data_IF_737061217916
#
_entry.id   IF_737061217916
#
_cell.length_a   1.000
_cell.length_b   1.000
_cell.length_c   1.000
_cell.angle_alpha   90.00
_cell.angle_beta   90.00
_cell.angle_gamma   90.00
#
_symmetry.space_group_name_H-M   'P 1'
#
loop_
_entity.id
_entity.type
_entity.pdbx_description
1 polymer ?
#
# COMPACT_ATOMS: atom_id res chain seq x y z
N UNK A 1 2.34 1.75 -12.04
CA UNK A 1 1.96 0.21 -11.05
C UNK A 1 2.42 0.35 -10.01
N UNK A 2 1.38 -0.77 -8.74
CA UNK A 2 1.33 -0.87 -7.35
C UNK A 2 1.55 -1.89 -6.82
N UNK A 3 1.70 -2.12 -5.73
CA UNK A 3 1.80 -3.24 -4.85
C UNK A 3 1.50 -3.31 -2.95
N UNK A 4 1.15 -4.07 -2.82
CA UNK A 4 1.20 -3.84 -1.20
C UNK A 4 2.49 -4.30 -0.11
N UNK A 5 2.88 -3.09 0.09
CA UNK A 5 3.93 -2.83 0.47
C UNK A 5 4.08 -3.88 2.38
N UNK A 6 5.10 -5.11 2.23
CA UNK A 6 5.49 -5.51 3.91
C UNK A 6 5.68 -4.73 5.21
N UNK A 7 5.29 -4.71 6.38
CA UNK A 7 5.72 -4.51 7.33
C UNK A 7 6.96 -3.46 7.50
N UNK A 8 8.00 -4.23 7.03
CA UNK A 8 9.02 -4.27 7.23
C UNK A 8 9.35 -2.85 6.01
N UNK A 9 9.12 -2.64 4.97
CA UNK A 9 8.78 -1.90 3.72
C UNK A 9 8.12 -0.31 4.09
N UNK A 10 7.42 -0.09 5.52
CA UNK A 10 6.85 1.16 5.66
C UNK A 10 7.64 1.99 6.21
N UNK A 11 8.78 2.11 6.58
CA UNK A 11 9.66 3.23 7.16
C UNK A 11 10.60 4.07 6.00
N UNK A 12 10.55 3.51 4.73
CA UNK A 12 11.34 4.56 3.43
C UNK A 12 10.68 4.03 2.51
N UNK A 13 10.22 4.90 1.57
CA UNK A 13 10.03 5.04 0.03
C UNK A 13 11.23 4.06 -0.76
N UNK A 14 10.71 3.27 -1.40
CA UNK A 14 11.56 1.68 -2.37
C UNK A 14 11.62 2.50 -3.77
N UNK A 15 13.28 1.90 -4.34
CA UNK A 15 13.42 1.93 -5.64
C UNK A 15 12.90 0.81 -5.64
N UNK A 16 12.35 0.03 -6.39
CA UNK A 16 11.97 -1.47 -7.26
C UNK A 16 12.62 -1.60 -8.13
N UNK A 17 13.51 -2.44 -8.45
CA UNK A 17 14.37 -3.75 -9.81
C UNK A 17 13.57 -4.16 -10.35
N UNK A 18 14.09 -4.22 -11.52
CA UNK A 18 13.22 -5.12 -12.12
C UNK A 18 12.48 -6.34 -12.23
N UNK A 19 12.78 -7.08 -11.69
CA UNK A 19 12.51 -8.26 -11.14
C UNK A 19 11.48 -8.41 -10.08
N UNK A 20 11.30 -6.88 -9.58
CA UNK A 20 10.00 -7.45 -8.88
C UNK A 20 8.85 -6.59 -8.98
N UNK A 21 9.01 -6.40 -10.18
CA UNK A 21 7.67 -5.33 -11.35
C UNK A 21 6.49 -5.58 -10.50
N UNK A 22 6.12 -4.06 -10.03
CA UNK A 22 4.77 -3.69 -9.28
C UNK A 22 3.49 -4.05 -10.57
N UNK A 23 2.49 -4.58 -9.91
CA UNK A 23 1.53 -5.30 -11.03
C UNK A 23 0.68 -3.60 -11.95
N UNK A 24 0.31 -4.01 -12.92
CA UNK A 24 -0.21 -2.31 -13.53
C UNK A 24 -1.58 -2.09 -13.03
N UNK A 25 -1.65 -1.28 -12.52
CA UNK A 25 -2.79 -1.01 -11.53
C UNK A 25 -3.93 -0.76 -12.30
N UNK A 26 -3.98 -0.53 -14.01
CA UNK A 26 -4.72 -0.57 -14.99
C UNK A 26 -5.64 -2.09 -15.32
N UNK A 27 -4.52 -3.32 -14.38
CA UNK A 27 -4.99 -4.76 -14.72
C UNK A 27 -5.81 -5.24 -13.39
N UNK A 28 -5.91 -4.41 -12.46
CA UNK A 28 -6.06 -4.74 -11.20
C UNK A 28 -7.65 -4.23 -11.13
N UNK A 29 -8.83 -5.45 -11.80
CA UNK A 29 -10.18 -4.90 -12.02
C UNK A 29 -10.40 -5.21 -10.60
N UNK A 30 -10.20 -6.16 -9.16
CA UNK A 30 -10.80 -5.92 -8.23
C UNK A 30 -9.97 -5.88 -6.83
N UNK A 31 -10.20 -5.39 -6.25
CA UNK A 31 -9.17 -5.43 -4.77
C UNK A 31 -8.91 -6.44 -4.56
N UNK A 32 -7.10 -7.14 -4.45
CA UNK A 32 -6.99 -8.46 -4.24
C UNK A 32 -7.66 -8.87 -3.30
N UNK A 33 -7.73 -10.07 -2.75
CA UNK A 33 -8.41 -10.66 -1.26
C UNK A 33 -7.66 -10.82 -0.27
N UNK A 34 -6.19 -10.76 -0.27
CA UNK A 34 -5.51 -9.87 1.01
C UNK A 34 -5.63 -8.85 1.50
N UNK A 35 -6.03 -8.05 1.12
CA UNK A 35 -6.92 -6.88 1.09
C UNK A 35 -8.13 -6.70 1.85
N UNK A 36 -8.62 -7.51 1.22
CA UNK A 36 -10.06 -7.71 2.05
C UNK A 36 -10.16 -8.71 2.93
N UNK A 37 -9.28 -9.94 3.04
CA UNK A 37 -9.25 -10.87 4.31
C UNK A 37 -8.49 -9.90 5.76
N UNK A 38 -7.91 -9.35 5.14
CA UNK A 38 -7.11 -8.64 6.33
C UNK A 38 -8.07 -7.63 7.55
N UNK A 39 -7.80 -7.43 8.49
CA UNK A 39 -8.19 -6.64 9.33
C UNK A 39 -7.63 -5.51 9.71
N UNK A 40 -6.30 -5.23 9.25
CA UNK A 40 -5.05 -4.37 9.45
C UNK A 40 -4.91 -3.78 8.37
N UNK A 41 -4.62 -2.06 8.41
CA UNK A 41 -4.43 -1.50 7.74
C UNK A 41 -3.33 -2.16 6.46
N UNK A 42 -3.38 -2.02 5.44
CA UNK A 42 -2.27 -2.18 4.31
C UNK A 42 -2.26 -0.92 3.41
N UNK A 43 -0.10 -0.82 3.66
CA UNK A 43 0.42 -0.05 2.42
C UNK A 43 0.26 -0.27 1.46
N UNK A 44 -0.18 0.76 0.38
CA UNK A 44 0.01 0.35 -0.65
C UNK A 44 0.98 1.86 -1.49
N UNK A 45 1.54 1.04 -2.32
CA UNK A 45 3.09 1.86 -2.90
C UNK A 45 2.36 2.35 -4.71
N UNK A 46 2.60 3.15 -4.94
CA UNK A 46 2.19 3.44 -6.82
C UNK A 46 3.48 4.26 -6.82
N UNK A 47 3.87 3.47 -7.97
CA UNK A 47 5.10 3.58 -8.68
C UNK A 47 5.17 3.54 -10.27
N UNK A 48 5.91 4.30 -10.57
CA UNK A 48 6.53 5.00 -12.09
C UNK A 48 7.57 4.83 -12.35
N UNK A 49 7.78 4.12 -13.92
CA UNK A 49 8.75 3.86 -14.71
C UNK A 49 9.56 5.17 -14.88
N UNK A 50 10.41 5.38 -14.37
CA UNK A 50 11.70 5.94 -15.45
C UNK A 50 12.26 5.72 -16.80
N UNK A 51 12.50 6.92 -17.07
CA UNK A 51 13.60 6.27 -18.56
C UNK A 51 14.45 5.40 -18.60
N UNK A 52 15.45 5.13 -17.47
CA UNK A 52 16.23 4.47 -17.28
C UNK A 52 15.75 2.81 -17.09
N UNK A 53 14.67 2.97 -16.88
CA UNK A 53 13.58 1.75 -16.97
C UNK A 53 13.44 1.43 -15.59
N UNK A 54 14.18 2.18 -14.36
CA UNK A 54 13.72 2.08 -12.76
C UNK A 54 12.33 2.21 -12.50
N UNK A 55 11.79 1.57 -11.33
CA UNK A 55 10.43 1.79 -10.45
C UNK A 55 10.73 2.61 -9.47
N UNK A 56 10.16 3.74 -9.90
CA UNK A 56 10.39 4.68 -8.18
C UNK A 56 8.94 5.16 -7.75
N UNK A 57 8.71 4.96 -6.44
CA UNK A 57 7.52 5.01 -5.86
C UNK A 57 7.46 6.50 -5.74
N UNK A 58 6.59 7.00 -5.96
CA UNK A 58 5.72 8.71 -6.08
C UNK A 58 4.90 8.86 -5.23
N UNK A 59 3.88 7.99 -5.03
CA UNK A 59 2.97 8.63 -3.70
C UNK A 59 2.59 6.56 -2.85
N UNK A 60 2.09 6.64 -1.73
CA UNK A 60 2.06 5.64 -0.87
C UNK A 60 0.84 5.73 -0.15
N UNK A 61 -0.37 5.45 0.31
CA UNK A 61 -1.28 5.17 1.13
C UNK A 61 -2.03 3.78 1.61
N UNK A 62 -2.94 4.18 2.71
CA UNK A 62 -3.27 3.20 3.74
C UNK A 62 -4.79 2.72 2.73
N UNK A 63 -4.42 1.45 2.50
CA UNK A 63 -6.15 0.93 2.94
C UNK A 63 -6.64 0.31 3.78
N UNK A 64 -7.50 0.78 4.06
CA UNK A 64 -8.20 0.39 5.25
C UNK A 64 -9.55 -0.41 5.58
N UNK A 65 -10.11 -1.10 6.56
CA UNK A 65 -11.46 -1.89 6.82
C UNK A 65 -12.31 -0.54 7.00
N UNK A 66 -13.02 -0.13 6.12
CA UNK A 66 -14.47 0.90 6.00
C UNK A 66 -14.73 1.36 7.41
N UNK A 67 -14.99 0.70 8.86
CA UNK A 67 -15.17 0.80 10.26
C UNK A 67 -13.78 1.60 10.79
N UNK A 68 -12.33 1.35 10.02
CA UNK A 68 -10.97 2.28 10.80
C UNK A 68 -11.33 3.23 11.11
N UNK A 69 -12.24 4.21 10.44
CA UNK A 69 -12.47 5.53 11.18
C UNK A 69 -13.08 5.77 12.75
N UNK A 70 -13.69 4.96 13.02
CA UNK A 70 -14.53 4.52 14.44
C UNK A 70 -13.91 4.11 15.10
N UNK A 71 -13.02 2.93 15.01
CA UNK A 71 -11.75 2.04 15.05
C UNK A 71 -10.59 2.95 15.91
N UNK A 72 -10.20 4.59 15.49
CA UNK A 72 -9.20 5.18 15.30
C UNK A 72 -9.39 5.88 16.29
N UNK A 73 -10.62 6.51 16.13
CA UNK A 73 -11.30 7.74 17.48
C UNK A 73 -11.15 6.51 18.58
N UNK A 74 -12.18 5.99 19.44
CA UNK A 74 -11.97 4.92 19.87
C UNK A 74 -10.52 4.38 20.46
N UNK A 75 -9.78 4.12 20.00
CA UNK A 75 -8.30 3.76 20.37
C UNK A 75 -7.74 5.07 20.90
N UNK A 76 -8.16 6.47 19.98
CA UNK A 76 -7.47 7.52 20.69
C UNK A 76 -8.04 8.52 21.99
N UNK A 77 -9.01 7.94 21.88
CA UNK A 77 -9.89 8.28 23.27
C UNK A 77 -9.52 7.42 24.86
N UNK A 78 -9.05 6.17 24.64
CA UNK A 78 -8.55 5.99 25.45
C UNK A 78 -7.03 6.00 25.97
N UNK A 79 -6.30 6.49 25.33
CA UNK A 79 -5.01 7.06 25.65
C UNK A 79 -5.52 8.34 26.17
N UNK A 80 -6.16 8.89 26.67
CA UNK A 80 -6.85 10.00 27.75
C UNK A 80 -7.09 9.81 28.46
#
# INVERSE_FOLDING_TARGET
AWNVLPRLAWLAPRRVTADAAPEPLAQSHALPSVLTARQAPALIGVHRQDGDGVWRETARGFIVPDDWPARARAFAAQDH
#
